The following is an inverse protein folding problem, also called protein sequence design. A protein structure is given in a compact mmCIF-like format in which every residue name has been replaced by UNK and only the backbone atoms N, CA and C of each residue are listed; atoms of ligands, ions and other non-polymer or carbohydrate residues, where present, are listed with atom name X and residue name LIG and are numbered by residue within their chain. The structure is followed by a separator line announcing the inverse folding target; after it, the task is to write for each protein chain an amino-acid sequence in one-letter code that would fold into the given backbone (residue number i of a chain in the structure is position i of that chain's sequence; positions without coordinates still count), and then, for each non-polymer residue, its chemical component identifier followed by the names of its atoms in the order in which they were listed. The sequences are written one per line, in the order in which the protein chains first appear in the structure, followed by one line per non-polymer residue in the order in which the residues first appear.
data_IF_047204676344
#
_entry.id   IF_047204676344
#
_cell.length_a   1.000
_cell.length_b   1.000
_cell.length_c   1.000
_cell.angle_alpha   90.00
_cell.angle_beta   90.00
_cell.angle_gamma   90.00
#
_symmetry.space_group_name_H-M   'P 1'
#
loop_
_entity.id
_entity.type
_entity.pdbx_description
1 polymer ?
#
# COMPACT_ATOMS: atom_id res chain seq x y z
N UNK A 1 -5.86 -31.75 -25.28
CA UNK A 1 -5.41 -31.59 -23.41
C UNK A 1 -3.76 -31.31 -23.37
N UNK A 2 -3.07 -31.05 -24.12
CA UNK A 2 -1.56 -31.07 -24.32
C UNK A 2 -0.86 -29.32 -23.70
N UNK A 3 -1.48 -28.83 -23.56
CA UNK A 3 -0.70 -26.95 -23.55
C UNK A 3 -0.25 -26.21 -22.12
N UNK A 4 -0.64 -27.31 -20.94
CA UNK A 4 -0.40 -26.86 -19.59
C UNK A 4 0.87 -27.46 -19.28
N UNK A 5 1.44 -28.99 -19.99
CA UNK A 5 2.77 -29.65 -19.72
C UNK A 5 3.78 -28.48 -20.41
N UNK A 6 3.61 -28.14 -21.61
CA UNK A 6 4.85 -27.59 -22.44
C UNK A 6 4.73 -26.21 -21.37
N UNK A 7 4.02 -25.51 -20.50
CA UNK A 7 4.55 -24.38 -18.97
C UNK A 7 5.19 -25.07 -17.98
N UNK A 8 5.35 -26.59 -17.74
CA UNK A 8 5.98 -26.92 -17.29
C UNK A 8 5.45 -27.35 -15.82
N UNK A 9 3.75 -27.17 -16.22
CA UNK A 9 2.59 -27.49 -14.98
C UNK A 9 2.36 -29.11 -14.91
N UNK A 10 2.60 -29.50 -14.02
CA UNK A 10 1.90 -30.84 -13.77
C UNK A 10 0.06 -30.95 -13.72
N UNK A 11 0.09 -32.08 -14.52
CA UNK A 11 -1.35 -31.80 -14.53
C UNK A 11 -2.05 -32.21 -12.74
N UNK A 12 -3.29 -32.11 -12.57
CA UNK A 12 -3.97 -31.88 -11.23
C UNK A 12 -3.93 -33.68 -10.42
N UNK A 13 -4.69 -34.74 -11.81
CA UNK A 13 -4.16 -36.00 -11.14
C UNK A 13 -3.18 -36.38 -10.76
N UNK A 14 -2.03 -36.04 -11.15
CA UNK A 14 -0.54 -36.59 -11.10
C UNK A 14 -0.41 -36.02 -9.66
N UNK A 15 -1.05 -34.49 -9.15
CA UNK A 15 -0.51 -34.06 -7.98
C UNK A 15 -1.55 -34.13 -6.94
N UNK A 16 -2.34 -34.69 -7.50
CA UNK A 16 -3.37 -35.42 -6.36
C UNK A 16 -3.11 -37.45 -6.09
N UNK A 17 -2.47 -37.82 -6.65
CA UNK A 17 -2.36 -39.29 -7.10
C UNK A 17 -1.60 -39.69 -5.59
N UNK A 18 -0.66 -38.57 -5.05
CA UNK A 18 0.40 -38.58 -4.03
C UNK A 18 -0.14 -38.61 -3.29
N UNK A 19 -1.23 -37.78 -2.87
CA UNK A 19 -2.29 -36.89 -1.55
C UNK A 19 -2.88 -38.52 -1.16
N UNK A 20 -3.11 -38.46 0.46
CA UNK A 20 -4.24 -39.42 0.89
C UNK A 20 -5.95 -38.90 0.75
N UNK A 21 -6.30 -39.79 0.78
CA UNK A 21 -7.97 -39.62 1.15
C UNK A 21 -8.42 -38.79 1.69
N UNK A 22 -9.02 -37.58 1.46
CA UNK A 22 -9.47 -36.37 3.08
C UNK A 22 -8.72 -35.06 2.20
N UNK A 23 -7.61 -35.26 1.45
CA UNK A 23 -7.21 -33.69 1.11
C UNK A 23 -8.38 -33.59 -0.38
N UNK A 24 -8.75 -31.80 -0.32
CA UNK A 24 -9.59 -31.37 -1.12
C UNK A 24 -8.70 -31.56 -2.91
N UNK A 25 -7.86 -31.98 -2.90
CA UNK A 25 -6.96 -32.11 -3.96
C UNK A 25 -7.47 -33.46 -4.91
N UNK A 26 -7.77 -34.40 -3.98
CA UNK A 26 -8.43 -36.00 -4.68
C UNK A 26 -9.83 -35.65 -4.84
N UNK A 27 -10.19 -34.99 -4.32
CA UNK A 27 -12.00 -34.40 -4.69
C UNK A 27 -11.95 -33.57 -6.22
N UNK A 28 -10.73 -32.96 -6.38
CA UNK A 28 -10.78 -31.99 -7.49
C UNK A 28 -10.16 -32.82 -8.63
N UNK A 29 -9.42 -34.05 -8.41
CA UNK A 29 -8.84 -34.71 -9.55
C UNK A 29 -9.98 -36.17 -9.61
N UNK A 30 -10.91 -36.15 -9.03
CA UNK A 30 -12.38 -36.54 -9.18
C UNK A 30 -12.52 -37.85 -8.67
N UNK A 31 -11.73 -37.72 -7.62
CA UNK A 31 -12.23 -38.94 -6.08
C UNK A 31 -13.48 -38.41 -5.63
N UNK A 32 -14.86 -39.24 -4.83
CA UNK A 32 -15.43 -39.29 -4.67
C UNK A 32 -15.95 -39.70 -3.23
N UNK A 33 -15.23 -40.31 -2.88
CA UNK A 33 -15.12 -41.08 -1.30
C UNK A 33 -15.85 -40.29 -0.30
N UNK A 34 -15.86 -40.51 1.10
CA UNK A 34 -16.83 -39.56 2.03
C UNK A 34 -15.62 -38.58 2.21
N UNK A 35 -14.30 -39.36 2.79
CA UNK A 35 -12.98 -38.86 2.87
C UNK A 35 -13.04 -37.16 2.29
N UNK A 36 -12.99 -37.21 1.32
CA UNK A 36 -12.76 -36.84 0.36
C UNK A 36 -14.30 -35.44 -0.32
N UNK A 37 -15.21 -36.14 0.08
CA UNK A 37 -16.38 -34.79 -0.59
C UNK A 37 -16.35 -34.01 0.89
N UNK A 38 -15.85 -34.57 2.02
CA UNK A 38 -15.98 -33.85 3.33
C UNK A 38 -15.01 -32.85 3.72
N UNK A 39 -13.66 -33.36 3.36
CA UNK A 39 -12.76 -31.73 2.62
C UNK A 39 -13.39 -30.82 1.86
N UNK A 40 -13.72 -31.08 0.62
CA UNK A 40 -14.06 -30.12 -0.01
C UNK A 40 -15.52 -29.46 0.32
N UNK A 41 -16.27 -30.20 0.92
CA UNK A 41 -17.25 -29.56 2.32
C UNK A 41 -16.26 -28.39 2.78
N UNK A 42 -16.21 -28.67 3.70
CA UNK A 42 -15.50 -27.72 5.18
C UNK A 42 -14.61 -26.92 3.76
N UNK A 43 -14.05 -27.18 2.87
CA UNK A 43 -13.34 -26.03 2.13
C UNK A 43 -14.27 -24.52 1.74
N UNK A 44 -15.48 -25.19 1.10
CA UNK A 44 -16.15 -24.38 0.52
C UNK A 44 -17.19 -23.67 2.09
N UNK A 45 -17.23 -24.24 3.14
CA UNK A 45 -18.27 -24.03 4.32
C UNK A 45 -16.65 -23.05 4.84
N UNK A 46 -15.37 -22.89 4.84
CA UNK A 46 -15.03 -21.77 5.56
C UNK A 46 -14.73 -20.63 4.13
N UNK A 47 -14.65 -21.13 3.31
CA UNK A 47 -14.82 -20.02 1.86
C UNK A 47 -15.77 -18.88 1.96
N UNK A 48 -16.92 -19.40 2.01
CA UNK A 48 -18.05 -18.98 2.22
C UNK A 48 -18.48 -18.36 3.23
N UNK A 49 -17.57 -18.62 4.66
CA UNK A 49 -17.65 -17.87 6.03
C UNK A 49 -16.67 -16.75 5.87
N UNK A 50 -15.13 -16.82 4.97
CA UNK A 50 -14.90 -15.82 4.73
C UNK A 50 -15.30 -14.68 3.63
N UNK A 51 -16.19 -15.47 2.79
CA UNK A 51 -16.60 -14.39 2.09
C UNK A 51 -17.99 -13.53 3.07
N UNK A 52 -18.60 -14.09 3.53
CA UNK A 52 -19.37 -13.56 4.85
C UNK A 52 -18.73 -12.07 5.87
N UNK A 53 -17.38 -12.21 6.06
CA UNK A 53 -16.37 -11.75 6.74
C UNK A 53 -16.13 -10.74 6.19
N UNK A 54 -16.33 -10.57 4.56
CA UNK A 54 -15.40 -9.42 3.96
C UNK A 54 -14.55 -9.92 3.41
N UNK A 55 -13.71 -10.98 3.32
CA UNK A 55 -12.74 -11.72 2.78
C UNK A 55 -13.12 -12.03 1.34
N UNK A 56 -14.61 -11.13 0.64
CA UNK A 56 -14.51 -12.02 -0.86
C UNK A 56 -13.48 -11.09 -1.53
N UNK A 57 -12.34 -11.99 -2.45
CA UNK A 57 -11.58 -11.32 -3.45
C UNK A 57 -11.54 -12.13 -4.63
N UNK A 58 -13.13 -11.59 -5.21
CA UNK A 58 -13.35 -11.84 -6.43
C UNK A 58 -13.12 -10.44 -7.31
N UNK A 59 -12.75 -10.32 -8.55
CA UNK A 59 -12.78 -9.31 -9.71
C UNK A 59 -13.60 -8.01 -9.25
N UNK A 60 -13.30 -6.79 -9.32
CA UNK A 60 -14.31 -5.56 -9.24
C UNK A 60 -13.23 -4.44 -10.29
N UNK A 61 -14.79 -3.59 -10.55
CA UNK A 61 -14.47 -2.71 -11.08
C UNK A 61 -13.53 -1.40 -10.30
N UNK A 62 -12.20 -1.18 -11.17
CA UNK A 62 -10.91 -0.58 -10.77
C UNK A 62 -11.31 1.24 -10.36
N UNK A 63 -12.53 1.44 -11.05
CA UNK A 63 -12.87 2.87 -10.66
C UNK A 63 -12.40 3.84 -9.79
N UNK A 64 -12.97 3.07 -8.49
CA UNK A 64 -12.78 3.58 -6.94
C UNK A 64 -11.18 4.01 -6.64
N UNK A 65 -10.58 3.07 -6.88
CA UNK A 65 -9.10 2.79 -6.86
C UNK A 65 -8.21 3.66 -7.71
N UNK A 66 -8.83 3.70 -9.00
CA UNK A 66 -8.05 4.75 -9.90
C UNK A 66 -8.18 6.18 -9.39
N UNK A 67 -9.79 6.57 -9.02
CA UNK A 67 -9.65 7.84 -8.61
C UNK A 67 -8.92 8.23 -7.29
N UNK A 68 -8.95 7.43 -6.29
CA UNK A 68 -8.41 7.15 -5.12
C UNK A 68 -6.37 7.79 -5.29
N UNK A 69 -6.25 6.76 -6.40
CA UNK A 69 -4.79 6.43 -7.17
C UNK A 69 -4.62 8.49 -7.15
N UNK A 70 -5.46 8.91 -8.06
CA UNK A 70 -4.92 10.00 -8.60
C UNK A 70 -5.60 11.41 -7.66
N UNK A 71 -6.42 11.02 -6.51
CA UNK A 71 -6.30 11.71 -5.81
C UNK A 71 -5.33 11.87 -4.68
N UNK A 72 -5.00 11.16 -4.25
CA UNK A 72 -3.56 10.44 -3.77
C UNK A 72 -2.43 11.39 -4.11
N UNK A 73 -2.38 11.53 -5.64
CA UNK A 73 -0.92 11.91 -6.59
C UNK A 73 -1.22 13.00 -6.39
N UNK A 74 -2.46 14.17 -6.38
CA UNK A 74 -2.78 15.34 -6.10
C UNK A 74 -2.12 15.78 -4.77
N UNK A 75 -1.71 15.32 -3.60
CA UNK A 75 -2.03 15.22 -2.48
C UNK A 75 0.19 15.12 -2.36
N UNK A 76 0.74 15.12 -2.93
CA UNK A 76 2.31 14.24 -3.18
C UNK A 76 2.07 13.05 -2.60
N UNK A 77 1.09 11.54 -2.58
CA UNK A 77 1.23 10.52 -2.54
C UNK A 77 0.91 9.65 -3.97
N UNK A 78 2.69 9.70 -4.45
CA UNK A 78 2.84 9.08 -5.50
C UNK A 78 2.61 7.39 -5.63
N UNK A 79 2.86 6.62 -6.58
CA UNK A 79 2.86 5.06 -6.70
C UNK A 79 3.97 4.51 -5.69
N UNK A 80 5.21 4.83 -5.59
CA UNK A 80 5.91 4.32 -4.84
C UNK A 80 6.02 4.68 -3.26
N UNK A 81 5.05 5.32 -2.56
CA UNK A 81 4.60 5.51 -1.13
C UNK A 81 3.07 4.39 -1.10
N UNK A 82 2.16 4.58 -2.37
CA UNK A 82 1.51 3.46 -2.40
C UNK A 82 1.73 2.34 -2.37
N UNK A 83 2.80 1.44 -3.12
CA UNK A 83 3.61 0.69 -3.10
C UNK A 83 4.28 0.27 -1.67
N UNK A 84 4.81 0.75 -0.55
CA UNK A 84 5.34 0.73 0.17
C UNK A 84 4.16 0.90 1.36
N UNK A 85 2.84 1.20 1.17
CA UNK A 85 2.40 1.04 2.20
C UNK A 85 1.37 -0.43 1.98
N UNK A 86 1.33 -0.80 1.02
CA UNK A 86 0.30 -2.01 0.27
C UNK A 86 0.97 -3.46 -0.22
N UNK A 87 2.44 -2.94 -0.74
CA UNK A 87 3.10 -4.16 -1.44
C UNK A 87 2.21 -4.80 -2.57
N UNK A 88 1.61 -3.88 -3.39
CA UNK A 88 1.12 -3.79 -4.76
C UNK A 88 2.23 -3.17 -5.32
N UNK A 89 2.38 -4.16 -6.47
CA UNK A 89 3.81 -3.61 -7.83
C UNK A 89 3.50 -2.47 -8.19
N UNK A 90 4.20 -1.86 -8.41
CA UNK A 90 4.52 -0.52 -8.84
C UNK A 90 4.13 -0.04 -10.38
N UNK A 91 3.81 -1.50 -11.17
CA UNK A 91 3.79 -1.53 -12.27
C UNK A 91 2.24 -1.72 -12.49
N UNK A 92 1.28 -2.13 -11.35
CA UNK A 92 0.01 -2.59 -11.19
C UNK A 92 -0.71 -1.50 -11.22
N UNK A 93 0.51 -0.68 -10.02
CA UNK A 93 -0.07 0.58 -10.03
C UNK A 93 -0.55 1.72 -10.57
N UNK A 94 0.43 1.53 -11.60
CA UNK A 94 0.70 2.07 -12.99
C UNK A 94 -0.47 2.19 -13.98
N UNK A 95 -0.28 0.83 -14.51
CA UNK A 95 -1.70 0.24 -15.18
C UNK A 95 -2.71 0.83 -14.25
N UNK A 96 -3.08 0.83 -12.95
CA UNK A 96 -4.65 1.01 -12.82
C UNK A 96 -4.74 2.65 -12.84
N UNK A 97 -3.90 3.45 -12.79
CA UNK A 97 -4.06 5.23 -12.84
C UNK A 97 -3.97 5.51 -14.19
N UNK A 98 -3.48 5.29 -15.20
CA UNK A 98 -3.13 5.01 -16.28
C UNK A 98 -4.68 4.59 -17.22
N UNK A 99 -6.02 3.82 -16.41
CA UNK A 99 -6.99 3.20 -16.85
C UNK A 99 -6.39 2.38 -17.59
N UNK A 100 -5.42 1.69 -17.74
CA UNK A 100 -5.20 0.25 -18.73
C UNK A 100 -5.70 -0.98 -17.91
N UNK A 101 -5.51 -1.49 -16.77
CA UNK A 101 -6.32 -2.23 -15.77
C UNK A 101 -7.62 -1.71 -15.31
N UNK A 102 -8.69 -1.91 -15.98
CA UNK A 102 -10.18 -1.52 -15.57
C UNK A 102 -11.00 -2.38 -14.28
N UNK A 103 -10.09 -3.67 -14.41
CA UNK A 103 -10.46 -4.51 -13.41
C UNK A 103 -9.47 -4.80 -12.50
N UNK A 104 -9.72 -5.65 -11.29
CA UNK A 104 -8.78 -5.61 -9.72
C UNK A 104 -9.19 -6.72 -8.78
N UNK A 105 -8.43 -7.00 -8.47
CA UNK A 105 -8.90 -8.10 -7.28
C UNK A 105 -9.30 -7.03 -6.26
N UNK A 106 -10.23 -7.51 -5.58
CA UNK A 106 -11.43 -6.65 -4.18
C UNK A 106 -10.44 -6.31 -3.37
N UNK A 107 -9.75 -7.28 -3.00
CA UNK A 107 -8.70 -7.38 -1.67
C UNK A 107 -7.42 -6.41 -2.41
N UNK A 108 -7.09 -6.05 -3.39
CA UNK A 108 -6.53 -5.26 -4.27
C UNK A 108 -6.87 -3.52 -4.02
N UNK A 109 -8.66 -3.77 -4.55
CA UNK A 109 -9.25 -2.50 -4.06
C UNK A 109 -8.99 -1.58 -2.68
N UNK A 110 -9.33 -2.47 -1.67
CA UNK A 110 -9.56 -2.18 -0.31
C UNK A 110 -8.12 -1.48 -0.02
N UNK A 111 -7.06 -2.05 -0.13
CA UNK A 111 -5.64 -2.22 0.03
C UNK A 111 -5.49 -0.67 -0.07
N UNK A 112 -5.56 -0.27 -1.56
CA UNK A 112 -5.94 1.29 -2.36
C UNK A 112 -6.45 2.27 -1.39
N UNK A 113 -7.80 1.69 -1.43
CA UNK A 113 -8.76 2.96 -0.55
C UNK A 113 -8.47 2.91 1.05
N UNK A 114 -7.08 2.25 1.33
CA UNK A 114 -6.83 2.39 3.04
C UNK A 114 -6.07 3.00 3.10
N UNK A 115 -5.53 3.70 1.82
CA UNK A 115 -3.90 4.50 1.83
C UNK A 115 -4.44 5.74 1.84
N UNK A 116 -4.26 6.74 2.95
CA UNK A 116 -4.37 7.82 3.18
C UNK A 116 -3.46 8.86 2.59
N UNK A 117 -3.33 10.02 2.84
CA UNK A 117 -2.63 11.20 3.09
C UNK A 117 -1.13 11.24 3.86
N UNK A 118 -1.48 10.70 5.23
CA UNK A 118 -0.37 10.40 6.14
C UNK A 118 0.80 10.12 5.39
N UNK A 119 0.54 8.80 4.78
CA UNK A 119 1.67 7.96 4.11
C UNK A 119 2.27 8.88 2.34
N UNK A 120 2.59 9.97 3.13
CA UNK A 120 3.40 10.78 1.74
C UNK A 120 4.95 10.31 1.97
N UNK A 121 5.40 9.99 0.99
CA UNK A 121 7.39 10.06 0.79
C UNK A 121 7.39 10.77 1.40
N UNK A 122 8.71 10.90 2.41
CA UNK A 122 9.86 11.90 2.37
C UNK A 122 10.27 12.66 2.02
N UNK A 123 10.77 12.33 0.53
CA UNK A 123 11.44 13.43 -0.19
C UNK A 123 9.81 13.97 -1.22
N UNK A 124 8.70 14.00 -0.98
CA UNK A 124 7.61 14.76 -1.58
C UNK A 124 7.92 15.94 -1.02
N UNK A 125 7.50 17.14 -2.16
CA UNK A 125 6.78 18.27 -1.82
C UNK A 125 5.87 18.40 -1.66
N UNK A 126 5.93 19.57 -0.67
CA UNK A 126 4.46 19.73 0.16
C UNK A 126 4.65 21.54 -0.15
N UNK A 127 3.26 22.48 -0.04
CA UNK A 127 3.31 23.56 0.45
C UNK A 127 4.63 24.47 2.17
N UNK A 128 5.27 25.01 1.53
CA UNK A 128 6.30 25.33 2.85
C UNK A 128 5.42 26.59 4.05
N UNK A 129 4.76 26.69 3.21
CA UNK A 129 4.09 27.54 4.63
C UNK A 129 3.71 27.42 5.78
N UNK A 130 3.19 26.69 6.16
CA UNK A 130 3.16 25.66 7.60
C UNK A 130 4.63 25.66 8.08
N UNK A 131 5.76 25.05 7.40
CA UNK A 131 6.67 25.33 7.92
C UNK A 131 7.57 26.80 7.97
N UNK A 132 6.95 27.60 7.65
CA UNK A 132 7.68 28.86 8.14
C UNK A 132 7.13 29.44 8.49
N UNK A 133 5.80 29.18 9.17
CA UNK A 133 4.69 29.55 10.01
C UNK A 133 5.07 29.36 11.38
N UNK A 134 6.28 27.90 11.34
CA UNK A 134 6.53 27.20 13.09
C UNK A 134 7.88 27.84 13.37
N UNK A 135 8.79 28.14 12.14
CA UNK A 135 9.66 28.81 12.36
C UNK A 135 10.15 30.23 12.80
N UNK A 136 8.90 31.02 12.15
CA UNK A 136 8.65 32.33 12.83
C UNK A 136 8.06 32.59 13.99
N UNK A 137 7.46 31.54 14.74
CA UNK A 137 6.95 31.40 16.21
C UNK A 137 8.64 31.16 16.94
N UNK A 138 9.13 30.12 16.44
CA UNK A 138 10.77 29.79 17.42
C UNK A 138 10.94 31.12 17.47
N UNK A 139 11.57 31.96 16.21
CA UNK A 139 12.21 33.31 15.73
C UNK A 139 11.27 34.29 16.84
N UNK A 140 10.59 34.61 17.27
CA UNK A 140 9.71 35.28 18.11
C UNK A 140 10.04 35.12 18.87
N UNK A 141 10.16 33.81 19.35
CA UNK A 141 10.41 33.33 20.96
C UNK A 141 11.83 33.42 21.14
N UNK A 142 12.81 34.11 20.56
CA UNK A 142 13.99 34.09 21.11
C UNK A 142 14.55 33.40 19.69
N UNK A 143 14.80 32.25 19.87
CA UNK A 143 15.80 31.54 18.93
C UNK A 143 16.39 32.25 17.66
N UNK A 144 17.20 31.76 17.55
CA UNK A 144 18.08 32.21 16.07
C UNK A 144 17.78 31.40 15.17
N UNK A 145 18.52 31.64 13.65
CA UNK A 145 18.24 30.68 12.98
C UNK A 145 19.26 29.86 12.72
N UNK A 146 20.54 30.45 13.52
CA UNK A 146 21.76 29.43 13.58
C UNK A 146 21.44 28.66 15.10
N UNK A 147 20.94 28.92 15.90
CA UNK A 147 20.82 27.68 16.86
C UNK A 147 19.51 26.22 16.62
N UNK A 148 18.31 26.38 15.66
CA UNK A 148 17.52 26.34 14.99
C UNK A 148 18.49 25.01 14.01
N UNK A 149 19.28 25.71 12.93
CA UNK A 149 20.36 25.38 12.48
C UNK A 149 21.07 23.66 13.27
N UNK A 150 21.59 24.35 14.21
CA UNK A 150 22.85 23.48 14.83
C UNK A 150 21.86 22.57 15.78
N UNK A 151 20.47 22.72 15.82
CA UNK A 151 19.55 21.45 16.64
C UNK A 151 19.27 20.58 15.75
N UNK A 152 18.74 21.25 14.70
CA UNK A 152 18.51 20.41 13.17
C UNK A 152 19.75 19.25 12.47
N UNK A 153 20.99 19.56 13.15
CA UNK A 153 22.22 19.27 12.99
C UNK A 153 22.78 19.34 11.50
N UNK A 154 22.66 20.44 11.16
CA UNK A 154 22.96 21.08 9.73
C UNK A 154 24.41 21.73 10.09
N UNK A 155 25.40 21.19 9.09
CA UNK A 155 26.90 21.98 9.09
C UNK A 155 26.93 23.25 9.35
N UNK A 156 26.03 24.05 8.43
CA UNK A 156 25.64 25.47 8.37
C UNK A 156 25.33 26.18 8.95
N UNK A 157 25.06 27.33 9.55
CA UNK A 157 24.33 28.26 10.39
C UNK A 157 22.92 28.58 9.93
N UNK A 158 22.66 28.10 8.46
CA UNK A 158 21.49 28.81 7.39
C UNK A 158 21.04 27.53 7.18
N UNK A 159 19.34 27.96 7.83
CA UNK A 159 18.20 26.96 6.80
C UNK A 159 17.85 26.76 5.51
N UNK A 160 18.11 26.24 5.04
CA UNK A 160 18.19 26.25 3.31
C UNK A 160 16.95 25.28 2.96
N UNK A 161 16.04 26.12 3.57
CA UNK A 161 14.49 25.41 2.82
C UNK A 161 14.24 26.85 2.40
N UNK A 162 13.72 26.27 0.80
CA UNK A 162 12.83 27.19 -0.25
C UNK A 162 11.38 27.65 0.62
N UNK A 163 10.87 28.84 -0.15
CA UNK A 163 9.72 30.11 0.69
C UNK A 163 8.36 29.16 0.07
N UNK A 164 8.53 28.58 -1.33
CA UNK A 164 7.15 27.85 -2.00
C UNK A 164 6.83 26.42 -1.45
N UNK A 165 7.82 25.85 -1.62
CA UNK A 165 7.77 24.31 -1.50
C UNK A 165 8.98 23.51 -0.52
N UNK A 166 8.70 23.05 0.50
CA UNK A 166 9.64 22.05 0.83
C UNK A 166 9.67 20.42 1.15
N UNK A 167 10.57 19.66 1.67
CA UNK A 167 9.95 18.09 1.46
C UNK A 167 9.19 17.53 2.55
N UNK A 168 9.08 16.81 2.75
CA UNK A 168 7.97 16.41 3.84
C UNK A 168 8.84 15.84 5.13
N UNK A 169 9.83 14.94 4.71
CA UNK A 169 11.20 14.85 6.08
C UNK A 169 11.29 16.71 6.36
N UNK A 170 11.33 17.43 6.05
CA UNK A 170 11.85 18.56 6.58
C UNK A 170 10.96 19.34 7.09
N UNK A 171 9.83 19.41 6.89
CA UNK A 171 8.38 19.81 7.44
C UNK A 171 8.81 19.12 8.55
N UNK A 172 8.25 17.75 8.54
CA UNK A 172 8.21 16.91 9.95
C UNK A 172 9.62 16.99 10.54
N UNK A 173 10.98 17.50 10.31
CA UNK A 173 11.62 17.60 11.40
C UNK A 173 11.56 18.83 12.14
N UNK A 174 11.44 19.78 11.15
CA UNK A 174 11.06 21.16 11.66
C UNK A 174 9.64 21.29 12.83
N UNK A 175 8.39 20.32 12.59
CA UNK A 175 7.25 20.17 13.62
C UNK A 175 7.74 19.52 14.60
N UNK A 176 8.44 18.65 14.90
CA UNK A 176 9.26 17.68 15.62
C UNK A 176 9.86 18.42 16.67
N UNK A 177 11.19 19.51 16.19
CA UNK A 177 11.84 20.90 16.91
C UNK A 177 10.93 21.74 17.47
N UNK A 178 9.61 22.30 16.62
CA UNK A 178 9.40 23.08 17.38
C UNK A 178 8.05 22.43 18.71
N UNK A 179 7.51 21.12 18.38
CA UNK A 179 7.50 20.56 19.64
C UNK A 179 7.92 19.99 20.46
N UNK A 180 9.41 20.42 20.67
CA UNK A 180 10.14 19.93 21.45
C UNK A 180 10.77 21.13 22.28
N UNK A 181 10.32 22.23 22.11
CA UNK A 181 10.86 23.58 22.06
C UNK A 181 9.61 24.43 22.99
N UNK A 182 8.07 24.05 22.40
CA UNK A 182 7.06 24.83 22.63
C UNK A 182 6.19 24.13 24.12
N UNK A 183 6.66 22.90 23.99
CA UNK A 183 6.23 22.01 24.51
C UNK A 183 7.01 21.89 26.37
#
# INVERSE_FOLDING_TARGET
MHTLHARGLRPLADLAAVRPHGDRLRYLAGCRCLPCRAANAQYERQRQQARREGDWNGIVPARAARRHILFLSRRGVGRRAIHDATDIAQSTLSAIRAGKKTHIRARTARKILDVSTAERADHAHIPATRLWRLIQRLLDEGYTKRDLARRLGYRSPALQFRKQVVTVRNAFRIQRLYDQLTT
#
